data_IF_854398590972
#
_entry.id   IF_854398590972
#
_cell.length_a   1.000
_cell.length_b   1.000
_cell.length_c   1.000
_cell.angle_alpha   90.00
_cell.angle_beta   90.00
_cell.angle_gamma   90.00
#
_symmetry.space_group_name_H-M   'P 1'
#
loop_
_entity.id
_entity.type
_entity.pdbx_description
1 polymer ?
#
# COMPACT_ATOMS: atom_id res chain seq x y z
N UNK A 1 9.88 -27.57 -9.58
CA UNK A 1 11.37 -26.79 -8.64
C UNK A 1 10.29 -26.41 -6.87
N UNK A 2 10.85 -27.02 -6.10
CA UNK A 2 9.79 -26.64 -4.66
C UNK A 2 10.70 -25.30 -4.57
N UNK A 3 9.57 -24.41 -4.20
CA UNK A 3 9.45 -22.88 -4.17
C UNK A 3 9.88 -22.90 -2.72
N UNK A 4 10.90 -21.57 -2.68
CA UNK A 4 11.39 -20.71 -1.81
C UNK A 4 10.16 -19.71 -0.73
N UNK A 5 9.65 -20.71 -0.71
CA UNK A 5 8.11 -20.07 0.68
C UNK A 5 8.46 -20.20 1.87
N UNK A 6 9.83 -19.60 2.36
CA UNK A 6 10.27 -19.84 3.69
C UNK A 6 8.91 -19.39 4.49
N UNK A 7 8.12 -19.88 5.25
CA UNK A 7 7.72 -19.51 6.70
C UNK A 7 8.57 -18.33 7.70
N UNK A 8 7.50 -16.89 7.23
CA UNK A 8 8.72 -16.06 7.98
C UNK A 8 9.16 -16.12 8.94
N UNK A 9 10.48 -16.81 9.41
CA UNK A 9 11.26 -16.91 10.31
C UNK A 9 10.86 -15.33 11.14
N UNK A 10 11.41 -15.54 12.72
CA UNK A 10 11.58 -14.54 13.16
C UNK A 10 12.80 -13.56 12.74
N UNK A 11 12.96 -12.82 11.67
CA UNK A 11 13.98 -11.96 11.59
C UNK A 11 13.98 -11.35 12.40
N UNK A 12 16.01 -10.97 12.43
CA UNK A 12 16.65 -9.88 13.09
C UNK A 12 15.54 -8.53 13.28
N UNK A 13 16.37 -7.36 14.33
CA UNK A 13 15.27 -6.35 14.34
C UNK A 13 15.49 -5.21 13.05
N UNK A 14 14.26 -5.36 12.57
CA UNK A 14 13.43 -4.92 11.09
C UNK A 14 13.96 -3.59 11.22
N UNK A 15 15.11 -2.95 10.03
CA UNK A 15 15.05 -1.68 9.78
C UNK A 15 14.33 -1.13 9.38
N UNK A 16 13.44 0.44 9.99
CA UNK A 16 11.91 0.93 9.26
C UNK A 16 12.09 1.95 8.32
N UNK A 17 11.78 1.87 7.74
CA UNK A 17 11.89 2.85 6.79
C UNK A 17 10.47 3.86 7.25
N UNK A 18 10.76 5.71 6.64
CA UNK A 18 9.29 6.54 6.99
C UNK A 18 9.08 6.76 5.88
N UNK A 19 7.73 6.58 5.74
CA UNK A 19 7.04 6.72 4.10
C UNK A 19 5.86 7.80 4.44
N UNK A 20 5.38 7.89 3.42
CA UNK A 20 4.06 9.00 3.11
C UNK A 20 3.07 8.09 1.85
N UNK A 21 1.78 8.20 2.32
CA UNK A 21 1.43 8.31 0.85
C UNK A 21 0.21 9.61 0.79
N UNK A 22 -0.08 9.50 -0.72
CA UNK A 22 -1.01 10.71 -0.53
C UNK A 22 -1.92 10.35 -1.96
N UNK A 23 -3.31 10.89 -2.02
CA UNK A 23 -4.33 10.87 -2.38
C UNK A 23 -3.83 11.86 -4.04
N UNK A 24 -4.00 12.95 -4.24
CA UNK A 24 -3.23 13.70 -4.92
C UNK A 24 -1.68 13.83 -5.90
N UNK A 25 -1.37 14.03 -6.91
CA UNK A 25 -0.37 13.62 -7.50
C UNK A 25 1.21 14.93 -6.73
N UNK A 26 2.01 13.86 -6.58
CA UNK A 26 3.31 14.26 -5.58
C UNK A 26 3.73 15.32 -6.32
N UNK A 27 3.81 15.42 -7.61
CA UNK A 27 3.71 16.79 -8.46
C UNK A 27 3.30 18.48 -8.47
N UNK A 28 2.36 18.59 -7.48
CA UNK A 28 1.58 19.15 -7.14
C UNK A 28 1.91 20.86 -7.07
N UNK A 29 2.00 21.87 -7.92
CA UNK A 29 2.47 23.05 -7.34
C UNK A 29 2.24 23.89 -6.10
N UNK A 30 3.16 23.71 -5.25
CA UNK A 30 2.57 24.03 -3.86
C UNK A 30 3.81 24.97 -3.79
N UNK A 31 3.22 26.54 -2.65
CA UNK A 31 3.56 27.62 -2.36
C UNK A 31 4.75 27.09 -1.23
N UNK A 32 6.50 27.23 -1.47
CA UNK A 32 7.09 26.71 -0.12
C UNK A 32 8.22 28.21 -0.26
N UNK A 33 8.25 28.64 0.78
CA UNK A 33 9.43 29.64 1.08
C UNK A 33 9.10 31.17 -0.32
N UNK A 34 7.48 31.13 -1.05
CA UNK A 34 7.71 32.20 -1.80
C UNK A 34 8.24 31.57 -3.57
N UNK A 35 8.26 30.69 -3.19
CA UNK A 35 8.61 29.69 -4.81
C UNK A 35 7.85 28.60 -5.11
N UNK A 36 7.34 28.31 -6.03
CA UNK A 36 6.35 27.13 -6.72
C UNK A 36 7.47 25.67 -6.77
N UNK A 37 7.00 25.14 -5.92
CA UNK A 37 7.68 23.50 -5.62
C UNK A 37 6.85 22.37 -5.77
N UNK A 38 7.22 21.40 -5.84
CA UNK A 38 6.15 20.05 -6.51
C UNK A 38 5.48 19.81 -4.85
N UNK A 39 4.82 18.83 -4.51
CA UNK A 39 3.93 18.87 -3.50
C UNK A 39 5.20 17.70 -2.55
N UNK A 40 6.07 17.07 -2.97
CA UNK A 40 6.51 16.00 -2.34
C UNK A 40 7.85 17.03 -1.66
N UNK A 41 8.05 17.71 -2.75
CA UNK A 41 9.33 18.91 -1.92
C UNK A 41 8.63 19.57 -0.42
N UNK A 42 7.63 20.49 -0.89
CA UNK A 42 6.90 20.62 0.30
C UNK A 42 6.58 19.18 1.52
N UNK A 43 6.48 18.41 1.29
CA UNK A 43 6.32 17.27 2.56
C UNK A 43 7.69 17.31 3.20
N UNK A 44 8.65 17.09 2.17
CA UNK A 44 10.11 16.65 2.76
C UNK A 44 10.80 17.36 3.60
N UNK A 45 9.77 19.00 3.09
CA UNK A 45 10.97 20.48 4.60
C UNK A 45 9.96 20.22 5.38
N UNK A 46 8.65 20.34 5.34
CA UNK A 46 7.46 19.90 6.77
C UNK A 46 8.48 18.64 7.73
N UNK A 47 8.73 17.46 7.02
CA UNK A 47 8.75 15.99 7.68
C UNK A 47 10.49 16.22 8.34
N UNK A 48 11.49 17.34 7.57
CA UNK A 48 12.48 17.54 8.26
C UNK A 48 13.60 16.23 7.56
N UNK A 49 13.20 15.62 6.07
CA UNK A 49 13.90 15.06 5.80
C UNK A 49 12.86 14.42 4.56
N UNK A 50 13.64 13.99 3.38
CA UNK A 50 13.17 12.97 2.38
C UNK A 50 12.29 11.58 2.73
N UNK A 51 11.39 11.41 2.21
CA UNK A 51 10.32 10.31 2.72
C UNK A 51 11.30 9.27 2.04
N UNK A 52 11.55 7.75 2.88
CA UNK A 52 12.28 7.07 2.01
C UNK A 52 11.37 6.08 0.72
N UNK A 53 10.06 6.14 1.13
CA UNK A 53 8.78 5.56 -0.08
C UNK A 53 7.78 6.78 0.04
N UNK A 54 6.95 7.07 -1.28
CA UNK A 54 5.56 7.44 -1.27
C UNK A 54 4.91 6.67 -1.95
N UNK A 55 3.65 6.41 -1.12
CA UNK A 55 2.06 5.73 -2.01
C UNK A 55 1.46 6.24 -3.25
N UNK A 56 1.50 5.87 -4.05
CA UNK A 56 0.62 6.33 -5.02
C UNK A 56 -0.61 5.49 -5.84
N UNK A 57 -1.56 5.93 -6.42
CA UNK A 57 -2.16 5.67 -7.02
C UNK A 57 -2.04 5.34 -8.29
N UNK A 58 -1.91 3.72 -8.89
CA UNK A 58 -2.09 3.09 -10.17
C UNK A 58 -3.86 3.20 -10.64
N UNK A 59 -4.11 3.47 -9.82
CA UNK A 59 -5.52 3.58 -10.41
C UNK A 59 -6.50 3.74 -8.78
N UNK A 60 -7.19 4.83 -9.28
CA UNK A 60 -8.53 5.18 -8.54
C UNK A 60 -9.88 5.49 -9.00
N UNK A 61 -11.14 4.95 -8.53
CA UNK A 61 -12.37 5.01 -9.90
C UNK A 61 -12.84 6.46 -8.91
N UNK A 62 -12.24 6.27 -8.18
CA UNK A 62 -13.10 7.62 -6.80
C UNK A 62 -12.24 9.40 -7.69
N UNK A 63 -10.93 9.12 -8.60
CA UNK A 63 -10.44 10.14 -8.91
C UNK A 63 -9.80 10.14 -10.12
N UNK A 64 -9.20 11.24 -10.66
CA UNK A 64 -8.53 11.31 -11.94
C UNK A 64 -7.13 11.50 -11.45
N UNK A 65 -6.37 11.43 -10.18
CA UNK A 65 -5.12 11.51 -9.71
C UNK A 65 -4.30 10.15 -9.49
N UNK A 66 -4.68 9.82 -10.89
CA UNK A 66 -3.67 8.39 -11.21
C UNK A 66 -2.41 8.90 -11.23
N UNK A 67 -1.32 7.76 -11.06
CA UNK A 67 0.05 8.43 -10.75
C UNK A 67 0.31 8.18 -12.63
N UNK A 68 1.47 8.85 -12.65
CA UNK A 68 2.08 9.41 -14.58
C UNK A 68 3.10 8.82 -14.49
N UNK A 69 3.77 8.43 -15.60
CA UNK A 69 4.93 8.23 -15.78
C UNK A 69 5.94 9.80 -15.41
N UNK A 70 5.76 10.63 -15.79
CA UNK A 70 5.91 12.31 -15.15
C UNK A 70 6.20 12.06 -14.08
N UNK A 71 5.49 11.35 -13.17
CA UNK A 71 4.79 11.62 -11.29
C UNK A 71 5.92 10.59 -11.15
N UNK A 72 5.77 9.67 -11.51
CA UNK A 72 6.71 8.29 -10.97
C UNK A 72 8.31 8.86 -11.49
N UNK A 73 8.70 9.60 -12.47
CA UNK A 73 10.30 10.02 -12.62
C UNK A 73 10.23 11.64 -11.73
N UNK A 74 9.58 11.72 -11.45
CA UNK A 74 9.49 13.15 -10.26
C UNK A 74 10.02 12.64 -8.93
N UNK A 75 9.04 11.12 -8.70
CA UNK A 75 9.01 10.87 -6.96
C UNK A 75 10.82 10.26 -6.94
N UNK A 76 11.05 9.07 -8.17
CA UNK A 76 12.36 8.36 -8.20
C UNK A 76 13.66 9.34 -8.05
N UNK A 77 13.31 10.48 -9.43
CA UNK A 77 14.54 12.01 -8.98
C UNK A 77 14.31 12.48 -7.41
N UNK A 78 13.56 11.94 -6.69
CA UNK A 78 13.65 12.85 -5.44
C UNK A 78 14.27 11.99 -4.40
N UNK A 79 14.83 10.43 -4.81
CA UNK A 79 15.13 9.99 -4.20
C UNK A 79 14.71 8.66 -3.22
N UNK A 80 13.12 8.61 -3.72
CA UNK A 80 11.94 7.97 -3.06
C UNK A 80 11.77 6.57 -3.65
N UNK A 81 11.43 5.81 -3.21
CA UNK A 81 11.20 4.89 -3.87
C UNK A 81 9.58 4.82 -4.10
N UNK A 82 8.78 4.37 -5.00
CA UNK A 82 7.20 3.92 -5.43
C UNK A 82 6.72 3.31 -4.45
N UNK A 83 5.68 2.91 -4.07
CA UNK A 83 4.14 2.41 -3.52
C UNK A 83 3.35 2.29 -4.37
N UNK A 84 2.61 0.99 -5.46
CA UNK A 84 2.20 1.06 -6.10
C UNK A 84 0.16 0.71 -5.18
N UNK A 85 -0.72 1.48 -5.39
CA UNK A 85 -1.91 1.42 -4.95
C UNK A 85 -2.94 1.46 -6.04
N UNK A 86 -3.09 0.06 -6.05
CA UNK A 86 -4.93 -0.17 -6.47
C UNK A 86 -5.93 -0.14 -5.85
N UNK A 87 -6.94 0.55 -6.24
CA UNK A 87 -8.25 0.68 -5.77
C UNK A 87 -9.01 -0.40 -6.44
N UNK A 88 -9.81 -1.44 -6.16
CA UNK A 88 -11.33 -2.12 -6.36
C UNK A 88 -12.04 -1.03 -5.76
N UNK A 89 -12.84 -0.85 -7.03
CA UNK A 89 -14.14 -0.49 -6.24
C UNK A 89 -15.75 -1.09 -5.89
N UNK A 90 -15.95 -0.92 -4.82
CA UNK A 90 -16.87 -1.86 -4.10
C UNK A 90 -18.53 -1.96 -5.11
N UNK A 91 -18.28 -1.39 -6.39
CA UNK A 91 -19.44 -1.67 -6.75
C UNK A 91 -19.17 -2.73 -8.46
N UNK A 92 -17.66 -2.69 -8.55
CA UNK A 92 -17.36 -3.90 -9.34
C UNK A 92 -16.58 -4.71 -9.46
N UNK A 93 -16.66 -4.79 -8.00
CA UNK A 93 -15.20 -5.89 -7.29
C UNK A 93 -16.31 -6.90 -6.37
N UNK A 94 -17.10 -7.20 -6.37
CA UNK A 94 -18.07 -8.48 -5.97
C UNK A 94 -16.97 -8.66 -4.62
N UNK A 95 -16.54 -8.03 -3.46
CA UNK A 95 -15.74 -7.92 -2.66
C UNK A 95 -17.39 -8.46 -1.15
N UNK A 96 -18.38 -8.54 -1.93
CA UNK A 96 -19.41 -9.34 -1.17
C UNK A 96 -19.99 -10.66 -1.75
N UNK A 97 -20.67 -11.00 -0.85
CA UNK A 97 -21.06 -12.22 -2.08
C UNK A 97 -20.41 -13.80 -2.52
N UNK A 98 -21.10 -14.58 -3.14
CA UNK A 98 -20.52 -15.96 -3.42
C UNK A 98 -19.19 -15.62 -4.48
N UNK A 99 -19.21 -14.73 -5.12
CA UNK A 99 -18.40 -14.92 -6.15
C UNK A 99 -17.37 -14.26 -5.85
N UNK A 100 -16.67 -13.78 -4.53
CA UNK A 100 -15.13 -13.08 -4.00
C UNK A 100 -14.13 -13.48 -4.86
N UNK A 101 -13.88 -15.02 -4.91
CA UNK A 101 -12.65 -14.99 -5.68
C UNK A 101 -12.64 -15.23 -6.94
N UNK A 102 -13.83 -15.19 -7.63
CA UNK A 102 -13.67 -14.62 -9.11
C UNK A 102 -12.88 -13.43 -9.10
N UNK A 103 -13.91 -12.11 -8.36
CA UNK A 103 -13.40 -11.01 -8.92
C UNK A 103 -12.06 -10.57 -7.63
N UNK A 104 -11.94 -11.10 -7.16
CA UNK A 104 -10.56 -11.18 -6.35
C UNK A 104 -9.45 -11.51 -7.27
N UNK A 105 -10.01 -12.34 -7.97
CA UNK A 105 -8.41 -12.81 -9.53
C UNK A 105 -8.52 -11.50 -10.55
N UNK A 106 -9.59 -11.52 -10.64
CA UNK A 106 -10.29 -10.53 -11.90
C UNK A 106 -9.47 -8.91 -11.47
N UNK A 107 -9.63 -8.64 -9.93
CA UNK A 107 -8.47 -6.90 -9.33
C UNK A 107 -7.44 -7.49 -9.64
N UNK A 108 -6.82 -8.41 -9.29
CA UNK A 108 -4.65 -8.67 -9.03
C UNK A 108 -4.59 -8.77 -10.42
N UNK A 109 -5.72 -9.32 -11.71
CA UNK A 109 -4.72 -9.48 -13.25
C UNK A 109 -5.27 -7.77 -13.47
N UNK A 110 -6.22 -6.67 -13.12
CA UNK A 110 -6.26 -5.43 -13.53
C UNK A 110 -5.10 -4.58 -12.89
N UNK A 111 -4.68 -5.00 -11.62
CA UNK A 111 -3.79 -4.36 -10.80
C UNK A 111 -2.43 -4.65 -11.76
N UNK A 112 -2.30 -5.91 -12.20
CA UNK A 112 -0.74 -6.15 -12.39
C UNK A 112 -0.46 -5.39 -13.87
N UNK A 113 -1.91 -5.74 -14.84
CA UNK A 113 -1.78 -5.13 -15.92
C UNK A 113 -1.54 -3.21 -16.13
N UNK A 114 -1.84 -2.96 -15.34
CA UNK A 114 -2.24 -1.33 -14.90
C UNK A 114 -0.47 -1.35 -14.41
N UNK A 115 0.00 -2.30 -13.57
CA UNK A 115 1.49 -2.08 -13.18
C UNK A 115 2.40 -1.78 -14.34
N UNK A 116 2.40 -3.38 -14.98
CA UNK A 116 3.10 -3.82 -16.44
C UNK A 116 2.80 -2.14 -17.29
N UNK A 117 1.82 -1.85 -17.42
CA UNK A 117 1.75 -0.44 -18.36
C UNK A 117 2.12 0.79 -18.14
N UNK A 118 2.65 0.59 -17.01
CA UNK A 118 3.48 1.93 -16.28
C UNK A 118 5.33 1.29 -16.19
N UNK A 119 5.67 0.40 -16.48
CA UNK A 119 6.91 -0.53 -16.26
C UNK A 119 7.48 -0.44 -15.02
N UNK A 120 5.85 -0.69 -14.06
CA UNK A 120 6.51 -0.99 -12.57
C UNK A 120 6.93 -2.76 -12.71
N UNK A 121 8.16 -2.76 -12.31
CA UNK A 121 9.12 -3.86 -12.22
C UNK A 121 8.47 -5.46 -11.63
N UNK A 122 8.33 -6.42 -11.60
CA UNK A 122 7.59 -7.87 -11.51
C UNK A 122 7.89 -8.07 -9.87
N UNK A 123 8.96 -7.58 -9.52
CA UNK A 123 9.34 -7.70 -7.93
C UNK A 123 8.86 -6.96 -7.44
N UNK A 124 8.31 -5.37 -7.67
CA UNK A 124 7.51 -4.66 -6.65
C UNK A 124 5.91 -5.02 -6.74
N UNK A 125 6.00 -4.29 -4.98
CA UNK A 125 4.65 -5.26 -4.98
C UNK A 125 3.27 -4.04 -4.93
N UNK A 126 1.99 -4.61 -5.66
CA UNK A 126 0.89 -3.62 -5.59
C UNK A 126 0.03 -3.90 -5.05
N UNK A 127 -0.20 -2.88 -3.92
CA UNK A 127 -1.19 -2.73 -2.66
C UNK A 127 -2.46 -2.57 -3.01
N UNK A 128 -3.63 -3.84 -3.31
CA UNK A 128 -5.11 -3.45 -2.70
C UNK A 128 -5.73 -2.33 -1.65
N UNK A 129 -6.33 -1.28 -2.01
CA UNK A 129 -6.84 -0.57 -1.18
C UNK A 129 -8.17 -1.20 -0.67
N UNK A 130 -8.27 -1.92 0.46
CA UNK A 130 -9.04 -1.84 1.06
C UNK A 130 -9.81 -1.60 2.57
N UNK A 131 -11.15 -0.26 1.98
CA UNK A 131 -10.98 0.73 2.91
C UNK A 131 -11.21 0.05 4.13
N UNK A 132 -10.95 0.66 5.76
CA UNK A 132 -11.41 -0.40 6.56
C UNK A 132 -12.88 -0.23 6.85
N UNK A 133 -13.74 0.64 6.27
CA UNK A 133 -15.40 0.07 6.25
C UNK A 133 -15.59 -0.30 5.35
N UNK A 134 -15.53 -1.19 4.19
CA UNK A 134 -15.47 -2.05 3.19
C UNK A 134 -15.50 -3.58 3.66
N UNK A 135 -16.80 -3.96 3.30
CA UNK A 135 -17.17 -5.67 3.85
C UNK A 135 -16.16 -6.46 2.84
N UNK A 136 -15.21 -7.10 2.71
CA UNK A 136 -14.42 -8.03 2.57
C UNK A 136 -14.75 -9.74 2.72
N UNK A 137 -15.07 -10.27 2.04
CA UNK A 137 -15.03 -11.80 2.22
C UNK A 137 -13.38 -12.22 2.08
N UNK A 138 -13.18 -13.37 2.74
CA UNK A 138 -12.16 -14.51 2.77
C UNK A 138 -11.73 -14.90 1.11
N UNK A 139 -13.15 -15.59 0.90
CA UNK A 139 -12.71 -15.57 -0.86
C UNK A 139 -12.56 -14.93 -1.74
N UNK A 140 -12.59 -13.90 -1.67
CA UNK A 140 -11.69 -12.20 -2.21
C UNK A 140 -10.61 -11.85 -1.90
N UNK A 141 -10.21 -12.49 -0.71
CA UNK A 141 -8.55 -12.32 -0.59
C UNK A 141 -7.58 -13.74 -1.23
N UNK A 142 -8.36 -14.81 -0.75
CA UNK A 142 -7.96 -16.44 -1.98
C UNK A 142 -7.45 -15.56 -3.07
N UNK A 143 -8.78 -14.91 -3.79
CA UNK A 143 -8.94 -14.86 -5.62
C UNK A 143 -7.87 -13.85 -5.63
N UNK A 144 -7.76 -12.54 -4.83
CA UNK A 144 -6.88 -11.86 -5.12
C UNK A 144 -5.29 -12.36 -4.95
N UNK A 145 -4.78 -13.34 -3.83
CA UNK A 145 -3.95 -13.77 -3.98
C UNK A 145 -3.35 -14.48 -5.29
N UNK A 146 -4.47 -15.69 -5.42
CA UNK A 146 -3.99 -16.71 -6.31
C UNK A 146 -3.72 -15.99 -8.03
N UNK A 147 -4.46 -14.80 -7.88
CA UNK A 147 -4.77 -14.06 -9.22
C UNK A 147 -3.32 -13.36 -9.52
N UNK A 148 -2.27 -12.60 -8.39
CA UNK A 148 -1.29 -11.95 -8.05
C UNK A 148 -0.07 -13.65 -8.54
N UNK A 149 -0.08 -14.71 -7.74
CA UNK A 149 0.99 -15.27 -7.93
C UNK A 149 0.39 -15.97 -9.52
N UNK A 150 -0.40 -16.20 -10.04
CA UNK A 150 -0.84 -16.90 -11.21
C UNK A 150 -0.09 -15.68 -12.39
N UNK A 151 0.56 -14.41 -12.15
CA UNK A 151 0.72 -13.77 -13.54
C UNK A 151 2.82 -13.62 -12.66
N UNK A 152 3.20 -14.62 -12.33
CA UNK A 152 4.44 -14.28 -12.00
C UNK A 152 5.48 -12.99 -11.28
N UNK A 153 4.39 -12.63 -10.73
CA UNK A 153 4.72 -11.56 -9.40
C UNK A 153 5.39 -12.49 -8.55
N UNK A 154 6.73 -11.81 -8.11
CA UNK A 154 7.13 -12.56 -6.61
C UNK A 154 5.71 -12.07 -5.69
N UNK A 155 5.53 -13.20 -4.55
CA UNK A 155 4.59 -13.49 -3.53
C UNK A 155 3.25 -12.97 -4.11
N UNK A 156 2.30 -12.44 -3.09
CA UNK A 156 0.95 -12.39 -3.40
C UNK A 156 0.21 -10.84 -3.54
N UNK A 157 1.43 -10.13 -3.45
CA UNK A 157 1.70 -8.24 -3.32
C UNK A 157 1.09 -8.28 -2.07
N UNK A 158 0.18 -7.04 -2.12
CA UNK A 158 -0.16 -6.30 -0.94
C UNK A 158 -1.70 -6.40 -0.47
N UNK A 159 -1.94 -5.76 0.54
CA UNK A 159 -3.75 -5.56 1.11
C UNK A 159 -3.63 -4.16 1.94
N UNK A 160 -3.52 -3.46 1.38
CA UNK A 160 -3.95 -1.75 2.74
C UNK A 160 -5.58 -2.28 3.37
N UNK A 161 -5.44 -2.57 4.44
CA UNK A 161 -6.40 -2.52 5.47
C UNK A 161 -6.85 -2.35 6.63
N UNK A 162 -8.02 -1.99 6.85
CA UNK A 162 -8.35 -1.47 8.74
C UNK A 162 -8.14 -2.85 9.45
N UNK A 163 -8.18 -2.51 11.15
CA UNK A 163 -8.15 -3.61 11.42
C UNK A 163 -9.26 -4.81 12.26
N UNK A 164 -10.36 -4.40 11.64
CA UNK A 164 -11.24 -6.07 11.53
C UNK A 164 -11.23 -7.00 10.40
N UNK A 165 -10.32 -6.63 9.29
CA UNK A 165 -9.99 -7.34 8.41
C UNK A 165 -8.86 -8.44 9.21
N UNK A 166 -7.57 -7.93 9.47
CA UNK A 166 -6.70 -9.06 10.00
C UNK A 166 -7.28 -9.57 11.98
N UNK A 167 -8.13 -9.01 12.43
CA UNK A 167 -8.23 -9.28 13.81
C UNK A 167 -8.95 -10.95 13.65
N UNK A 168 -8.44 -11.66 14.90
CA UNK A 168 -8.70 -13.03 14.76
C UNK A 168 -10.16 -13.64 14.36
N UNK A 169 -10.41 -14.39 12.69
CA UNK A 169 -11.36 -14.47 12.79
C UNK A 169 -11.65 -13.76 11.73
N UNK A 170 -10.86 -12.63 10.95
CA UNK A 170 -11.24 -11.74 10.10
C UNK A 170 -10.91 -12.15 8.83
N UNK A 171 -11.91 -11.98 7.62
CA UNK A 171 -11.49 -12.57 6.40
C UNK A 171 -10.10 -12.53 5.84
N UNK A 172 -8.99 -11.92 6.56
CA UNK A 172 -7.55 -12.20 5.76
C UNK A 172 -7.39 -13.52 6.49
N UNK A 173 -7.27 -13.10 7.81
CA UNK A 173 -7.11 -14.99 8.73
C UNK A 173 -7.63 -15.75 8.11
N UNK A 174 -9.15 -15.51 7.93
CA UNK A 174 -9.81 -16.77 7.30
C UNK A 174 -8.97 -17.17 6.05
N UNK A 175 -8.80 -16.28 5.05
CA UNK A 175 -8.06 -17.07 3.50
C UNK A 175 -7.18 -17.69 3.94
N UNK A 176 -5.67 -16.51 4.80
CA UNK A 176 -5.06 -17.75 5.07
C UNK A 176 -5.05 -19.32 5.37
N UNK A 177 -6.46 -19.67 6.25
CA UNK A 177 -5.95 -21.23 6.26
C UNK A 177 -6.46 -22.17 4.51
N UNK A 178 -6.83 -21.45 3.96
CA UNK A 178 -6.78 -21.91 2.75
C UNK A 178 -5.78 -21.54 1.46
N UNK A 179 -4.77 -20.70 2.23
CA UNK A 179 -3.39 -20.37 1.53
C UNK A 179 -2.30 -21.13 1.43
N UNK A 180 -2.84 -22.27 2.56
CA UNK A 180 -1.55 -22.76 3.78
C UNK A 180 -0.78 -22.27 4.48
N UNK A 181 -1.13 -20.93 5.26
CA UNK A 181 -0.44 -19.91 5.51
C UNK A 181 0.30 -19.27 4.84
N UNK A 182 0.63 -19.13 3.62
CA UNK A 182 1.11 -17.73 2.93
C UNK A 182 0.58 -16.92 2.89
N UNK A 183 0.59 -15.40 3.42
CA UNK A 183 0.24 -14.42 3.39
C UNK A 183 0.63 -13.12 2.29
N UNK A 184 -0.41 -12.29 2.35
CA UNK A 184 -0.30 -10.82 0.94
C UNK A 184 1.02 -10.37 2.66
N UNK A 185 1.43 -9.30 2.01
CA UNK A 185 1.80 -7.84 2.59
C UNK A 185 0.51 -6.81 3.21
N UNK A 186 1.09 -7.07 4.54
CA UNK A 186 -0.58 -6.49 5.07
C UNK A 186 0.10 -5.02 5.41
N UNK A 187 -0.49 -3.99 4.80
CA UNK A 187 -0.59 -2.41 5.25
C UNK A 187 -1.95 -2.09 5.83
N UNK A 188 -1.51 -1.81 7.44
CA UNK A 188 -2.68 -1.46 8.25
C UNK A 188 -2.98 0.05 8.32
N UNK A 189 -4.19 0.30 8.19
CA UNK A 189 -4.33 1.77 8.59
C UNK A 189 -5.05 1.48 10.23
N UNK A 190 -4.48 2.99 10.53
CA UNK A 190 -5.27 2.79 12.30
C UNK A 190 -6.44 3.37 12.13
N UNK A 191 -6.98 2.80 13.31
CA UNK A 191 -8.27 3.25 14.29
C UNK A 191 -7.40 4.27 15.41
N UNK A 192 -7.38 5.80 14.82
CA UNK A 192 -7.31 6.98 15.30
C UNK A 192 -5.84 6.89 16.58
N UNK A 193 -4.59 7.91 16.12
CA UNK A 193 -4.40 8.39 17.41
C UNK A 193 -3.64 9.28 16.86
N UNK A 194 -2.65 9.78 17.75
CA UNK A 194 -1.89 11.58 18.34
C UNK A 194 -1.14 11.37 16.85
N UNK A 195 -1.12 10.76 16.08
CA UNK A 195 0.17 11.31 14.88
C UNK A 195 1.59 11.12 15.54
N UNK A 196 1.91 10.64 16.39
CA UNK A 196 3.36 10.26 16.80
C UNK A 196 4.05 9.30 15.75
N UNK A 197 5.25 9.29 15.84
CA UNK A 197 5.86 8.35 15.27
C UNK A 197 5.74 7.05 16.25
N UNK A 198 5.41 6.07 15.72
CA UNK A 198 5.39 5.19 16.60
C UNK A 198 6.94 4.15 17.17
N UNK A 199 7.59 4.05 16.22
CA UNK A 199 9.07 3.57 16.42
C UNK A 199 9.13 2.11 16.19
N UNK A 200 7.89 1.14 16.30
CA UNK A 200 7.43 -0.45 15.68
C UNK A 200 6.39 -0.32 15.01
N UNK A 201 6.26 -1.58 14.64
CA UNK A 201 4.85 -2.01 13.63
C UNK A 201 4.45 -2.61 14.53
N UNK A 202 2.94 -2.32 14.16
CA UNK A 202 1.70 -2.97 15.43
C UNK A 202 1.83 -4.80 14.70
N UNK A 203 1.34 -5.46 16.06
CA UNK A 203 1.31 -6.84 16.42
C UNK A 203 0.37 -7.23 15.13
N UNK A 204 -0.09 -8.24 14.14
CA UNK A 204 -1.17 -9.16 13.37
C UNK A 204 -1.79 -9.90 14.23
N UNK A 205 -2.87 -10.69 13.86
CA UNK A 205 -2.98 -12.11 14.42
C UNK A 205 -2.19 -13.20 14.41
N UNK A 206 -2.12 -13.84 14.68
CA UNK A 206 -0.50 -15.09 14.61
C UNK A 206 -0.25 -15.33 13.10
N UNK A 207 -1.82 -15.55 12.53
CA UNK A 207 -2.15 -16.25 11.09
C UNK A 207 -1.23 -15.62 9.58
N UNK A 208 -1.14 -13.93 10.17
CA UNK A 208 -0.84 -12.74 9.54
C UNK A 208 0.51 -12.63 9.62
N UNK A 209 0.98 -13.05 10.78
CA UNK A 209 2.84 -12.33 11.35
C UNK A 209 2.55 -11.29 11.36
N UNK A 210 3.73 -10.26 11.04
CA UNK A 210 3.79 -8.65 11.09
C UNK A 210 3.06 -8.35 10.33
N UNK A 211 2.74 -7.13 10.56
CA UNK A 211 2.26 -5.96 9.88
C UNK A 211 3.40 -5.06 9.24
N UNK A 212 3.43 -5.29 7.58
CA UNK A 212 4.78 -4.86 6.76
C UNK A 212 4.33 -3.52 6.44
N UNK A 213 3.42 -2.69 6.77
CA UNK A 213 3.50 -1.35 6.79
C UNK A 213 2.23 -0.87 7.79
N UNK A 214 2.70 -0.05 8.30
CA UNK A 214 1.87 1.04 9.61
C UNK A 214 1.27 2.39 8.65
N UNK A 215 0.51 2.88 8.33
CA UNK A 215 -0.12 4.14 8.35
C UNK A 215 -0.64 4.44 9.50
N UNK A 216 0.41 5.40 10.06
CA UNK A 216 0.01 5.88 11.94
C UNK A 216 -0.24 7.17 11.89
N UNK A 217 -0.43 7.81 10.38
CA UNK A 217 -1.35 9.37 10.47
C UNK A 217 -2.11 9.88 9.74
N UNK A 218 -3.31 10.19 9.45
CA UNK A 218 -3.94 10.37 7.97
C UNK A 218 -4.23 11.89 8.21
N UNK A 219 -4.21 12.82 6.86
CA UNK A 219 -5.01 14.00 6.54
C UNK A 219 -3.85 14.95 7.08
N UNK A 220 -2.19 14.20 7.43
CA UNK A 220 -1.55 15.53 7.79
C UNK A 220 -1.30 16.29 6.84
N UNK A 221 -1.81 17.99 7.17
CA UNK A 221 -1.15 18.82 6.28
C UNK A 221 -0.84 20.14 6.81
N UNK A 222 -0.12 20.83 6.45
CA UNK A 222 0.37 22.02 6.93
C UNK A 222 -0.66 23.65 7.12
N UNK A 223 -0.56 24.40 8.33
CA UNK A 223 -2.12 25.40 8.58
C UNK A 223 -1.89 26.12 7.14
N UNK A 224 -2.90 26.33 7.18
CA UNK A 224 -3.56 27.48 6.31
C UNK A 224 -3.49 26.80 4.29
N UNK A 225 -3.32 25.48 4.19
CA UNK A 225 -3.55 24.53 3.34
C UNK A 225 -4.70 23.83 3.07
N UNK A 226 -5.35 23.52 1.76
CA UNK A 226 -6.65 23.03 1.33
C UNK A 226 -5.88 21.56 1.80
N UNK A 227 -6.75 20.45 3.14
CA UNK A 227 -6.39 19.38 3.48
C UNK A 227 -6.60 18.17 2.35
N UNK A 228 -7.83 18.65 1.68
CA UNK A 228 -7.85 17.89 0.41
C UNK A 228 -7.06 17.87 -0.95
N UNK A 229 -6.51 18.80 -1.31
CA UNK A 229 -5.62 19.24 -1.98
C UNK A 229 -4.00 18.37 -1.36
N UNK A 230 -3.91 19.11 -0.38
CA UNK A 230 -2.52 19.04 0.28
C UNK A 230 -2.08 17.61 1.35
N UNK A 231 -2.78 17.21 1.54
CA UNK A 231 -3.53 15.92 2.88
C UNK A 231 -2.43 15.33 1.79
N UNK A 232 -1.84 14.28 3.13
CA UNK A 232 -0.79 13.20 2.69
C UNK A 232 -0.97 12.12 4.25
N UNK A 233 -0.72 11.22 4.07
CA UNK A 233 -0.42 10.28 5.43
C UNK A 233 0.94 9.91 5.56
N UNK A 234 0.71 9.25 6.50
CA UNK A 234 2.45 8.95 6.74
C UNK A 234 2.28 7.59 7.58
N UNK A 235 3.86 6.67 6.93
CA UNK A 235 3.79 5.26 7.27
C UNK A 235 4.83 4.72 7.74
N UNK A 236 5.24 3.88 8.23
CA UNK A 236 6.39 3.09 8.78
C UNK A 236 6.53 1.57 7.81
N UNK A 237 7.49 0.79 7.36
CA UNK A 237 7.53 0.09 6.80
C UNK A 237 8.52 -0.82 6.90
N UNK A 238 8.20 -1.95 6.68
CA UNK A 238 9.40 -3.16 7.48
C UNK A 238 10.60 -2.87 6.11
N UNK A 239 11.67 -3.33 6.56
CA UNK A 239 12.45 -3.39 5.27
C UNK A 239 12.05 -4.68 4.11
N UNK A 240 10.83 -5.70 4.95
CA UNK A 240 10.58 -7.15 4.02
C UNK A 240 9.75 -5.61 2.95
N UNK A 241 9.03 -5.08 3.19
CA UNK A 241 8.04 -4.32 2.70
C UNK A 241 8.92 -3.48 1.82
N UNK A 242 9.62 -2.68 2.39
CA UNK A 242 10.40 -1.87 1.48
C UNK A 242 11.20 -2.09 -0.02
N UNK A 243 11.82 -3.17 0.59
CA UNK A 243 12.61 -4.44 -0.85
C UNK A 243 11.94 -4.65 -2.08
N UNK A 244 10.34 -4.35 -1.42
CA UNK A 244 9.06 -4.91 -2.61
C UNK A 244 8.18 -3.89 -3.10
N UNK A 245 9.11 -2.55 -2.90
CA UNK A 245 8.44 -1.18 -3.25
C UNK A 245 9.73 -0.75 -5.13
N UNK A 246 9.57 -0.05 -5.58
CA UNK A 246 10.15 0.27 -7.03
C UNK A 246 11.41 1.30 -6.98
N UNK A 247 12.56 1.07 -6.36
CA UNK A 247 13.43 1.66 -5.93
C UNK A 247 13.86 3.17 -7.11
N UNK A 248 14.22 4.13 -6.36
CA UNK A 248 14.72 5.28 -7.09
C UNK A 248 16.13 4.18 -7.88
N UNK A 249 16.15 5.33 -9.10
CA UNK A 249 17.70 5.20 -9.85
C UNK A 249 19.13 4.94 -9.14
#
# INVERSE_FOLDING_TARGET
>A
MPGLDAVRSKQSPTKLYRGIDMYNPSNLSAPLRGKVTGKLEYVTEREGGTPAFVGRYIKNPASAAQVTDKEIEFIRGQGCSLLPIYCPTQAHTGMKGPDGQKWGREAAKNAVGLARGLHIPDDVFVYANIEPHWVLTPDWVVGWCEGYDALTRQGFGGLYCGQLHIAPGGPIVQAMKTLGGRAPAVWLTRAMGDGRDPGLLPAAAQEIGDVDIWQYAVGVVGQGLDSRAWGYDRDLASSYAFDHMWAPD
#
